data_IF_280739722009
#
_entry.id   IF_280739722009
#
_cell.length_a   1.000
_cell.length_b   1.000
_cell.length_c   1.000
_cell.angle_alpha   90.00
_cell.angle_beta   90.00
_cell.angle_gamma   90.00
#
_symmetry.space_group_name_H-M   'P 1'
#
loop_
_entity.id
_entity.type
_entity.pdbx_description
1 polymer ?
2 non-polymer ?
3 non-polymer ?
4 water ?
#
# COMPACT_ATOMS: atom_id res chain seq x y z
N UNK A 1 20.01 -8.15 6.38
CA UNK A 1 20.07 -9.42 5.59
C UNK A 1 21.16 -9.32 4.53
N UNK A 2 21.77 -10.46 4.24
CA UNK A 2 22.76 -10.50 3.17
C UNK A 2 22.08 -10.64 1.79
N UNK A 3 22.83 -10.50 0.70
CA UNK A 3 22.33 -10.72 -0.66
C UNK A 3 22.64 -12.13 -1.12
N UNK A 4 21.62 -12.93 -1.39
CA UNK A 4 21.85 -14.30 -1.81
C UNK A 4 22.19 -14.37 -3.28
N UNK A 5 22.87 -15.46 -3.66
CA UNK A 5 23.28 -15.65 -5.05
C UNK A 5 22.80 -16.97 -5.65
N UNK A 6 21.93 -17.68 -4.94
CA UNK A 6 21.44 -18.96 -5.44
C UNK A 6 20.49 -18.84 -6.62
N UNK A 7 19.78 -17.72 -6.69
CA UNK A 7 18.75 -17.51 -7.71
C UNK A 7 18.90 -16.07 -8.18
N UNK A 8 19.16 -15.89 -9.48
CA UNK A 8 19.28 -14.55 -10.05
C UNK A 8 18.01 -13.76 -9.77
N UNK A 9 18.18 -12.47 -9.46
CA UNK A 9 17.06 -11.58 -9.27
C UNK A 9 16.88 -10.73 -10.51
N UNK A 10 15.81 -10.99 -11.24
CA UNK A 10 15.51 -10.27 -12.48
C UNK A 10 14.20 -9.55 -12.25
N UNK A 11 14.27 -8.24 -12.09
CA UNK A 11 13.06 -7.48 -11.84
C UNK A 11 12.21 -7.32 -13.09
N UNK A 12 10.93 -7.68 -13.02
CA UNK A 12 10.08 -7.45 -14.18
C UNK A 12 10.04 -5.98 -14.56
N UNK A 13 9.97 -5.68 -15.84
CA UNK A 13 9.85 -4.29 -16.27
C UNK A 13 8.42 -3.83 -16.13
N UNK A 14 8.25 -2.58 -15.70
CA UNK A 14 6.93 -2.00 -15.69
C UNK A 14 7.10 -0.52 -15.98
N UNK A 15 6.91 -0.15 -17.23
CA UNK A 15 7.21 1.20 -17.68
C UNK A 15 6.21 2.16 -17.04
N UNK A 16 6.63 3.39 -16.76
CA UNK A 16 5.70 4.39 -16.29
C UNK A 16 5.98 5.62 -17.14
N UNK A 17 5.15 6.64 -16.95
CA UNK A 17 5.38 7.88 -17.69
C UNK A 17 5.49 9.07 -16.76
N UNK A 18 6.44 9.95 -17.05
CA UNK A 18 6.50 11.21 -16.31
C UNK A 18 5.99 12.30 -17.27
N UNK A 19 5.16 13.20 -16.75
CA UNK A 19 4.37 14.13 -17.57
C UNK A 19 4.57 15.55 -17.09
N UNK A 20 4.69 16.48 -18.04
CA UNK A 20 4.68 17.92 -17.76
C UNK A 20 3.68 18.60 -18.65
N UNK A 21 3.23 19.75 -18.17
CA UNK A 21 2.23 20.55 -18.85
C UNK A 21 2.69 20.86 -20.29
N UNK A 22 3.92 21.35 -20.40
CA UNK A 22 4.40 21.75 -21.72
C UNK A 22 4.92 20.64 -22.61
N UNK A 23 5.51 19.62 -21.99
CA UNK A 23 6.26 18.59 -22.67
C UNK A 23 5.47 17.32 -22.90
N UNK A 24 4.34 17.20 -22.21
CA UNK A 24 3.59 15.98 -22.29
C UNK A 24 4.28 14.86 -21.54
N UNK A 25 3.96 13.65 -21.98
CA UNK A 25 4.32 12.44 -21.26
C UNK A 25 5.51 11.76 -21.92
N UNK A 26 6.45 11.31 -21.10
CA UNK A 26 7.63 10.60 -21.57
C UNK A 26 7.83 9.31 -20.76
N UNK A 27 8.13 8.21 -21.42
CA UNK A 27 8.36 6.94 -20.71
C UNK A 27 9.62 6.86 -19.84
N UNK A 28 9.48 6.14 -18.73
CA UNK A 28 10.57 5.81 -17.83
C UNK A 28 10.65 4.28 -17.81
N UNK A 29 11.86 3.77 -17.88
CA UNK A 29 12.07 2.32 -17.88
C UNK A 29 12.12 1.76 -16.46
N UNK A 30 11.02 1.96 -15.75
CA UNK A 30 10.94 1.46 -14.38
C UNK A 30 10.72 -0.05 -14.32
N UNK A 31 10.94 -0.62 -13.13
CA UNK A 31 10.82 -2.06 -12.94
C UNK A 31 10.07 -2.28 -11.64
N UNK A 32 9.75 -3.53 -11.29
CA UNK A 32 9.18 -3.80 -9.94
C UNK A 32 9.98 -4.87 -9.23
N UNK A 33 9.96 -4.82 -7.90
CA UNK A 33 10.74 -5.74 -7.09
C UNK A 33 9.87 -6.31 -5.97
N UNK A 34 9.95 -7.62 -5.77
CA UNK A 34 9.21 -8.28 -4.71
C UNK A 34 9.72 -7.88 -3.32
N UNK A 35 8.78 -7.57 -2.43
CA UNK A 35 9.09 -7.25 -1.04
C UNK A 35 9.82 -8.38 -0.31
N UNK A 36 10.77 -8.02 0.55
CA UNK A 36 11.66 -9.01 1.15
C UNK A 36 10.93 -10.05 2.01
N UNK A 37 9.76 -9.72 2.56
CA UNK A 37 9.07 -10.68 3.42
C UNK A 37 8.64 -11.95 2.70
N UNK A 38 8.46 -11.86 1.38
CA UNK A 38 8.04 -13.00 0.59
C UNK A 38 9.16 -13.93 0.16
N UNK A 39 10.40 -13.49 0.31
CA UNK A 39 11.54 -14.23 -0.25
C UNK A 39 12.04 -15.37 0.62
N UNK A 40 12.68 -16.30 -0.06
CA UNK A 40 13.49 -17.33 0.56
C UNK A 40 14.60 -16.68 1.36
N UNK A 41 14.79 -17.13 2.60
CA UNK A 41 15.87 -16.60 3.42
C UNK A 41 16.70 -17.81 3.84
N UNK A 42 18.00 -17.79 3.53
CA UNK A 42 18.80 -19.00 3.75
C UNK A 42 20.22 -18.63 4.16
N UNK A 43 20.97 -19.59 4.69
CA UNK A 43 22.35 -19.32 5.12
C UNK A 43 23.17 -18.72 3.97
N UNK A 44 23.97 -17.70 4.29
CA UNK A 44 24.79 -17.06 3.27
C UNK A 44 25.75 -18.03 2.62
N UNK A 45 26.11 -19.07 3.35
CA UNK A 45 27.11 -19.98 2.80
C UNK A 45 26.53 -21.20 2.08
N UNK A 46 25.21 -21.26 1.91
CA UNK A 46 24.59 -22.43 1.28
C UNK A 46 23.09 -22.34 1.03
N UNK A 47 22.37 -23.43 1.33
CA UNK A 47 20.96 -23.51 0.96
C UNK A 47 20.03 -23.75 2.16
N UNK A 48 20.59 -23.86 3.36
CA UNK A 48 19.78 -24.11 4.54
C UNK A 48 18.89 -22.93 4.93
N UNK A 49 17.61 -23.19 5.18
CA UNK A 49 16.69 -22.09 5.48
C UNK A 49 17.02 -21.44 6.81
N UNK A 50 16.96 -20.11 6.87
CA UNK A 50 16.92 -19.40 8.13
C UNK A 50 15.49 -19.25 8.66
N UNK A 51 14.52 -19.40 7.79
CA UNK A 51 13.13 -19.19 8.16
C UNK A 51 12.39 -20.23 7.32
N UNK A 52 11.56 -21.04 7.95
CA UNK A 52 10.72 -22.00 7.24
C UNK A 52 9.32 -21.99 7.84
N UNK A 53 8.31 -21.88 6.99
CA UNK A 53 6.95 -21.84 7.52
C UNK A 53 6.75 -20.55 8.28
N UNK A 54 6.63 -20.66 9.60
CA UNK A 54 6.41 -19.47 10.40
C UNK A 54 7.42 -19.34 11.55
N UNK A 55 8.55 -20.03 11.42
CA UNK A 55 9.56 -19.99 12.46
C UNK A 55 10.96 -19.83 11.88
N UNK A 56 11.78 -19.19 12.68
CA UNK A 56 13.19 -19.00 12.39
C UNK A 56 14.00 -20.18 12.90
N UNK A 57 15.14 -20.39 12.28
CA UNK A 57 16.11 -21.36 12.77
C UNK A 57 16.93 -20.68 13.86
N UNK A 58 16.74 -21.09 15.13
CA UNK A 58 17.42 -20.37 16.20
C UNK A 58 18.91 -20.71 16.25
N UNK A 59 19.34 -21.75 15.55
CA UNK A 59 20.76 -21.97 15.36
C UNK A 59 21.40 -20.86 14.51
N UNK A 60 20.81 -20.62 13.35
CA UNK A 60 21.31 -19.56 12.45
C UNK A 60 20.93 -18.18 12.97
N UNK A 61 19.82 -18.12 13.71
CA UNK A 61 19.26 -16.84 14.12
C UNK A 61 18.97 -16.70 15.61
N UNK A 62 20.00 -16.79 16.45
CA UNK A 62 19.78 -16.65 17.89
C UNK A 62 19.47 -15.23 18.33
N UNK A 63 19.81 -14.24 17.50
CA UNK A 63 19.47 -12.87 17.78
C UNK A 63 19.42 -12.12 16.45
N UNK A 64 18.88 -10.90 16.47
CA UNK A 64 18.68 -10.16 15.25
C UNK A 64 19.92 -9.90 14.40
N UNK A 65 21.01 -9.51 15.06
CA UNK A 65 22.23 -9.13 14.37
C UNK A 65 22.92 -10.38 13.83
N UNK A 66 22.97 -11.43 14.64
CA UNK A 66 23.55 -12.69 14.18
C UNK A 66 22.78 -13.25 12.98
N UNK A 67 21.46 -13.17 13.05
CA UNK A 67 20.65 -13.66 11.95
C UNK A 67 20.96 -12.90 10.66
N UNK A 68 20.97 -11.58 10.74
CA UNK A 68 21.24 -10.76 9.56
C UNK A 68 22.61 -11.05 8.94
N UNK A 69 23.57 -11.42 9.79
CA UNK A 69 24.89 -11.71 9.28
C UNK A 69 24.91 -13.10 8.62
N UNK A 70 24.11 -14.02 9.14
CA UNK A 70 24.14 -15.42 8.70
C UNK A 70 23.26 -15.69 7.51
N UNK A 71 22.30 -14.78 7.28
CA UNK A 71 21.18 -15.08 6.41
C UNK A 71 21.05 -14.12 5.26
N UNK A 72 20.70 -14.68 4.11
CA UNK A 72 20.59 -13.98 2.86
C UNK A 72 19.20 -14.09 2.24
N UNK A 73 18.73 -12.98 1.71
CA UNK A 73 17.56 -12.95 0.84
C UNK A 73 17.94 -13.38 -0.56
N UNK A 74 17.09 -14.16 -1.22
CA UNK A 74 17.48 -14.54 -2.56
C UNK A 74 16.51 -14.11 -3.64
N UNK A 75 16.87 -14.38 -4.90
CA UNK A 75 16.08 -14.04 -6.06
C UNK A 75 14.77 -14.78 -6.12
N UNK A 76 13.82 -14.28 -6.91
CA UNK A 76 12.44 -14.76 -6.93
C UNK A 76 12.03 -15.20 -8.34
N UNK A 77 11.30 -16.32 -8.46
CA UNK A 77 10.62 -16.66 -9.71
C UNK A 77 9.28 -15.94 -9.64
N UNK A 78 9.25 -14.77 -10.27
CA UNK A 78 8.12 -13.89 -10.11
C UNK A 78 6.78 -14.55 -10.49
N UNK A 79 6.72 -15.14 -11.69
CA UNK A 79 5.49 -15.76 -12.14
C UNK A 79 5.26 -17.11 -11.47
N UNK A 80 6.29 -17.93 -11.45
CA UNK A 80 6.10 -19.31 -11.03
C UNK A 80 5.79 -19.48 -9.56
N UNK A 81 6.43 -18.66 -8.73
CA UNK A 81 6.26 -18.79 -7.28
C UNK A 81 5.22 -17.80 -6.77
N UNK A 82 5.16 -16.61 -7.35
CA UNK A 82 4.35 -15.55 -6.75
C UNK A 82 3.18 -15.06 -7.57
N UNK A 83 3.03 -15.54 -8.80
CA UNK A 83 1.92 -15.15 -9.63
C UNK A 83 1.99 -13.70 -10.09
N UNK A 84 3.21 -13.20 -10.22
CA UNK A 84 3.45 -11.81 -10.66
C UNK A 84 3.94 -11.80 -12.07
N UNK A 85 3.21 -11.12 -12.95
CA UNK A 85 3.68 -10.96 -14.30
C UNK A 85 3.51 -9.53 -14.78
N UNK A 86 4.31 -9.17 -15.77
CA UNK A 86 4.13 -7.88 -16.39
C UNK A 86 4.25 -7.99 -17.89
N UNK A 87 3.39 -7.26 -18.61
CA UNK A 87 3.59 -7.07 -20.04
C UNK A 87 4.67 -6.06 -20.41
N UNK A 88 5.18 -5.34 -19.41
CA UNK A 88 6.03 -4.21 -19.67
C UNK A 88 5.31 -2.91 -19.34
N UNK A 89 3.98 -2.91 -19.43
CA UNK A 89 3.23 -1.73 -18.99
C UNK A 89 2.09 -2.06 -18.06
N UNK A 90 1.72 -3.33 -18.00
CA UNK A 90 0.62 -3.76 -17.14
C UNK A 90 1.08 -4.89 -16.24
N UNK A 91 0.82 -4.71 -14.95
CA UNK A 91 1.28 -5.62 -13.91
C UNK A 91 0.10 -6.44 -13.42
N UNK A 92 0.23 -7.76 -13.51
CA UNK A 92 -0.81 -8.65 -12.98
C UNK A 92 -0.33 -9.33 -11.70
N UNK A 93 -1.10 -9.18 -10.63
CA UNK A 93 -0.79 -9.83 -9.35
C UNK A 93 -1.90 -10.83 -9.07
N UNK A 94 -1.53 -12.10 -9.06
CA UNK A 94 -2.50 -13.16 -8.85
C UNK A 94 -2.53 -13.43 -7.36
N UNK A 95 -3.66 -13.87 -6.84
CA UNK A 95 -3.86 -14.02 -5.41
C UNK A 95 -3.10 -15.23 -4.84
N UNK A 96 -3.54 -16.46 -5.18
CA UNK A 96 -2.82 -17.63 -4.68
C UNK A 96 -2.01 -18.38 -5.74
N UNK A 97 -0.77 -18.72 -5.40
CA UNK A 97 0.08 -19.47 -6.32
C UNK A 97 0.71 -20.56 -5.46
N UNK A 98 0.27 -21.79 -5.65
CA UNK A 98 0.71 -22.88 -4.80
C UNK A 98 0.40 -22.52 -3.36
N UNK A 99 1.40 -22.52 -2.48
CA UNK A 99 1.17 -22.22 -1.08
C UNK A 99 1.45 -20.74 -0.79
N UNK A 100 1.73 -19.98 -1.85
CA UNK A 100 2.01 -18.56 -1.67
C UNK A 100 0.73 -17.77 -1.72
N UNK A 101 0.53 -16.85 -0.79
CA UNK A 101 -0.67 -16.03 -0.82
C UNK A 101 -0.28 -14.56 -0.91
N UNK A 102 -0.76 -13.92 -1.97
CA UNK A 102 -0.54 -12.51 -2.19
C UNK A 102 0.86 -12.15 -2.60
N UNK A 103 1.06 -10.84 -2.76
CA UNK A 103 2.38 -10.31 -3.05
C UNK A 103 2.36 -8.82 -2.80
N UNK A 104 3.54 -8.24 -2.65
CA UNK A 104 3.69 -6.79 -2.72
C UNK A 104 4.99 -6.52 -3.44
N UNK A 105 4.95 -5.56 -4.37
CA UNK A 105 6.14 -5.19 -5.10
C UNK A 105 6.30 -3.67 -5.04
N UNK A 106 7.51 -3.18 -5.31
CA UNK A 106 7.75 -1.75 -5.34
C UNK A 106 8.27 -1.32 -6.70
N UNK A 107 7.93 -0.10 -7.07
CA UNK A 107 8.42 0.45 -8.34
C UNK A 107 9.87 0.89 -8.21
N UNK A 108 10.72 0.41 -9.11
CA UNK A 108 12.15 0.74 -9.08
C UNK A 108 12.54 1.68 -10.21
N UNK A 109 13.43 2.62 -9.91
CA UNK A 109 14.07 3.45 -10.94
C UNK A 109 15.11 2.64 -11.72
N UNK A 110 15.82 1.78 -10.99
CA UNK A 110 16.77 0.86 -11.60
C UNK A 110 16.95 -0.32 -10.65
N UNK A 111 17.94 -1.16 -10.93
CA UNK A 111 18.04 -2.42 -10.20
C UNK A 111 18.40 -2.33 -8.73
N UNK A 112 18.90 -1.18 -8.29
CA UNK A 112 19.21 -1.02 -6.87
C UNK A 112 18.58 0.18 -6.18
N UNK A 113 17.63 0.84 -6.81
CA UNK A 113 16.94 1.95 -6.15
C UNK A 113 15.47 1.96 -6.47
N UNK A 114 14.66 2.08 -5.44
CA UNK A 114 13.25 2.41 -5.64
C UNK A 114 13.09 3.73 -6.38
N UNK A 115 12.05 3.83 -7.20
CA UNK A 115 11.66 5.12 -7.75
C UNK A 115 11.13 6.02 -6.64
N UNK A 116 11.70 7.21 -6.50
CA UNK A 116 11.29 8.08 -5.41
C UNK A 116 10.36 9.12 -6.00
N UNK A 117 9.09 9.05 -5.63
CA UNK A 117 8.07 9.89 -6.22
C UNK A 117 7.84 11.09 -5.30
N UNK A 118 7.88 12.29 -5.86
CA UNK A 118 7.65 13.51 -5.09
C UNK A 118 6.40 14.15 -5.66
N UNK A 119 5.28 13.99 -4.97
CA UNK A 119 4.00 14.24 -5.60
C UNK A 119 3.31 15.50 -5.09
N UNK A 120 3.98 16.29 -4.26
CA UNK A 120 3.32 17.56 -3.88
C UNK A 120 3.09 18.44 -5.11
N UNK A 121 1.87 18.95 -5.30
CA UNK A 121 1.55 19.77 -6.46
C UNK A 121 1.76 18.95 -7.72
N UNK A 122 1.46 17.65 -7.62
CA UNK A 122 1.60 16.77 -8.76
C UNK A 122 0.42 15.83 -8.72
N UNK A 123 0.32 15.00 -9.75
CA UNK A 123 -0.76 14.00 -9.74
C UNK A 123 -0.22 12.63 -10.12
N UNK A 124 -0.92 11.62 -9.68
CA UNK A 124 -0.58 10.25 -9.99
C UNK A 124 -1.79 9.59 -10.62
N UNK A 125 -1.58 8.88 -11.73
CA UNK A 125 -2.70 8.27 -12.45
C UNK A 125 -2.33 6.86 -12.83
N UNK A 126 -3.33 5.98 -12.80
CA UNK A 126 -3.13 4.60 -13.24
C UNK A 126 -4.43 4.02 -13.74
N UNK A 127 -4.36 2.89 -14.46
CA UNK A 127 -5.56 2.13 -14.77
C UNK A 127 -5.58 0.88 -13.91
N UNK A 128 -6.79 0.42 -13.60
CA UNK A 128 -6.95 -0.78 -12.79
C UNK A 128 -8.05 -1.63 -13.39
N UNK A 129 -7.83 -2.94 -13.36
CA UNK A 129 -8.90 -3.87 -13.67
C UNK A 129 -9.15 -4.74 -12.44
N UNK A 130 -10.33 -4.59 -11.84
CA UNK A 130 -10.70 -5.33 -10.65
C UNK A 130 -11.81 -6.32 -10.98
N UNK A 131 -12.01 -6.60 -12.26
CA UNK A 131 -13.08 -7.52 -12.65
C UNK A 131 -13.01 -8.86 -11.94
N UNK A 132 -11.80 -9.30 -11.63
CA UNK A 132 -11.55 -10.57 -10.96
C UNK A 132 -11.00 -10.41 -9.53
N UNK A 133 -11.35 -9.30 -8.89
CA UNK A 133 -10.88 -9.02 -7.54
C UNK A 133 -12.10 -8.84 -6.64
N UNK A 134 -12.57 -9.91 -6.02
CA UNK A 134 -13.82 -9.88 -5.27
C UNK A 134 -13.76 -9.44 -3.82
N UNK A 135 -14.94 -9.35 -3.19
CA UNK A 135 -15.09 -9.22 -1.74
C UNK A 135 -14.00 -9.95 -0.94
N UNK A 136 -13.53 -9.28 0.11
CA UNK A 136 -12.52 -9.80 1.01
C UNK A 136 -11.08 -9.64 0.56
N UNK A 137 -10.84 -9.21 -0.67
CA UNK A 137 -9.46 -9.07 -1.16
C UNK A 137 -9.19 -7.59 -1.29
N UNK A 138 -7.92 -7.22 -1.40
CA UNK A 138 -7.59 -5.81 -1.55
C UNK A 138 -6.45 -5.74 -2.59
N UNK A 139 -6.66 -4.98 -3.66
CA UNK A 139 -5.60 -4.69 -4.61
C UNK A 139 -5.21 -3.26 -4.28
N UNK A 140 -4.02 -3.10 -3.71
CA UNK A 140 -3.63 -1.81 -3.15
C UNK A 140 -2.47 -1.20 -3.93
N UNK A 141 -2.56 0.12 -4.11
CA UNK A 141 -1.49 0.86 -4.78
C UNK A 141 -1.34 2.03 -3.84
N UNK A 142 -0.14 2.12 -3.28
CA UNK A 142 0.08 3.11 -2.24
C UNK A 142 1.50 3.57 -2.13
N UNK A 143 1.68 4.68 -1.41
CA UNK A 143 3.02 5.22 -1.18
C UNK A 143 3.44 5.04 0.26
N UNK A 144 4.71 4.69 0.47
CA UNK A 144 5.31 4.63 1.80
C UNK A 144 6.61 5.44 1.83
N UNK A 145 6.92 6.04 2.97
CA UNK A 145 8.13 6.85 3.13
C UNK A 145 9.34 5.97 3.42
N UNK A 146 9.56 5.01 2.53
CA UNK A 146 10.75 4.17 2.53
C UNK A 146 11.94 4.89 1.95
N UNK A 147 13.13 4.41 2.29
CA UNK A 147 14.35 4.95 1.70
C UNK A 147 14.58 4.37 0.30
N UNK A 148 15.14 5.15 -0.60
CA UNK A 148 15.26 4.62 -1.97
C UNK A 148 16.16 3.39 -2.09
N UNK A 149 17.07 3.25 -1.15
CA UNK A 149 18.00 2.10 -1.13
C UNK A 149 17.55 1.02 -0.13
N UNK A 150 16.31 1.14 0.35
CA UNK A 150 15.76 0.10 1.18
C UNK A 150 16.39 0.04 2.55
N UNK A 151 17.18 1.07 2.89
CA UNK A 151 17.77 1.14 4.21
C UNK A 151 19.27 0.85 4.23
N UNK A 152 19.87 0.60 3.07
CA UNK A 152 21.23 0.09 3.08
C UNK A 152 22.20 1.12 3.65
N UNK A 153 21.99 2.39 3.32
CA UNK A 153 22.95 3.38 3.77
C UNK A 153 22.85 3.60 5.29
N UNK A 154 21.67 3.41 5.84
CA UNK A 154 21.44 3.66 7.26
C UNK A 154 21.78 2.47 8.16
N UNK A 155 21.75 1.26 7.61
CA UNK A 155 21.84 0.06 8.44
C UNK A 155 22.87 -0.91 7.88
N UNK A 156 24.05 -0.93 8.50
CA UNK A 156 25.15 -1.74 7.97
C UNK A 156 24.80 -3.23 7.83
N UNK A 157 23.82 -3.68 8.61
CA UNK A 157 23.43 -5.08 8.64
C UNK A 157 22.62 -5.46 7.42
N UNK A 158 22.17 -4.45 6.67
CA UNK A 158 21.38 -4.69 5.46
C UNK A 158 22.28 -4.53 4.24
N UNK A 159 22.69 -5.65 3.67
CA UNK A 159 23.54 -5.65 2.49
C UNK A 159 22.74 -6.05 1.25
N UNK A 160 21.42 -6.19 1.41
CA UNK A 160 20.57 -6.63 0.34
C UNK A 160 19.92 -5.43 -0.34
N UNK A 161 19.26 -4.57 0.43
CA UNK A 161 18.77 -3.32 -0.14
C UNK A 161 17.58 -3.44 -1.06
N UNK A 162 17.34 -2.38 -1.82
CA UNK A 162 16.16 -2.28 -2.66
C UNK A 162 16.11 -3.39 -3.70
N UNK A 163 17.28 -3.87 -4.13
CA UNK A 163 17.32 -4.96 -5.09
C UNK A 163 16.51 -6.17 -4.62
N UNK A 164 16.41 -6.35 -3.30
CA UNK A 164 15.69 -7.51 -2.75
C UNK A 164 14.46 -7.05 -1.98
N UNK A 165 14.04 -5.81 -2.21
CA UNK A 165 12.77 -5.35 -1.63
C UNK A 165 12.81 -5.11 -0.13
N UNK A 166 13.97 -4.73 0.39
CA UNK A 166 14.03 -4.40 1.83
C UNK A 166 13.54 -3.01 2.23
N UNK A 167 13.30 -2.83 3.52
CA UNK A 167 13.06 -1.52 4.10
C UNK A 167 11.62 -1.08 4.18
N UNK A 168 10.72 -2.04 4.06
CA UNK A 168 9.31 -1.70 4.16
C UNK A 168 8.96 -0.99 5.47
N UNK A 169 8.00 -0.07 5.39
CA UNK A 169 7.38 0.51 6.57
C UNK A 169 6.02 0.98 6.12
N UNK A 170 5.11 1.12 7.07
CA UNK A 170 3.82 1.72 6.75
C UNK A 170 3.17 2.23 8.01
N UNK A 171 1.96 2.75 7.87
CA UNK A 171 1.36 3.54 8.97
C UNK A 171 0.81 2.62 10.05
N UNK A 172 0.87 1.32 9.80
CA UNK A 172 0.34 0.34 10.74
C UNK A 172 1.47 -0.16 11.64
N UNK A 173 2.69 0.33 11.42
CA UNK A 173 3.83 -0.07 12.26
C UNK A 173 3.92 -1.61 12.36
N UNK A 174 3.82 -2.31 11.24
CA UNK A 174 3.66 -3.76 11.27
C UNK A 174 4.85 -4.45 11.94
N UNK A 175 4.56 -5.44 12.79
CA UNK A 175 5.60 -6.20 13.47
C UNK A 175 5.81 -7.54 12.80
N UNK A 176 5.18 -7.77 11.65
CA UNK A 176 5.34 -9.04 10.94
C UNK A 176 6.49 -9.00 9.92
N UNK A 177 7.14 -7.86 9.82
CA UNK A 177 8.24 -7.71 8.86
C UNK A 177 9.48 -8.38 9.43
N UNK A 178 10.13 -9.18 8.60
CA UNK A 178 11.18 -10.08 9.04
C UNK A 178 12.52 -9.40 9.23
N UNK A 179 12.85 -8.45 8.37
CA UNK A 179 14.05 -7.64 8.54
C UNK A 179 13.73 -6.16 8.72
N UNK A 180 14.21 -5.57 9.82
CA UNK A 180 14.02 -4.15 10.09
C UNK A 180 15.35 -3.58 10.58
N UNK A 181 15.76 -2.46 9.99
CA UNK A 181 16.98 -1.78 10.43
C UNK A 181 18.18 -2.73 10.32
N UNK A 182 18.17 -3.60 9.33
CA UNK A 182 19.32 -4.47 9.12
C UNK A 182 19.44 -5.59 10.13
N UNK A 183 18.38 -5.83 10.91
CA UNK A 183 18.40 -6.94 11.88
C UNK A 183 17.17 -7.80 11.68
N UNK A 184 17.31 -9.11 11.79
CA UNK A 184 16.11 -9.94 11.80
C UNK A 184 15.26 -9.66 13.02
N UNK A 185 13.97 -9.59 12.78
CA UNK A 185 13.00 -9.27 13.83
C UNK A 185 12.60 -10.50 14.63
N UNK A 186 13.59 -11.17 15.22
CA UNK A 186 13.34 -12.47 15.82
C UNK A 186 12.96 -12.46 17.29
N UNK A 187 13.00 -11.27 17.90
CA UNK A 187 12.78 -11.16 19.34
C UNK A 187 11.34 -11.48 19.65
N UNK A 188 11.12 -12.38 20.60
CA UNK A 188 9.78 -12.75 21.01
C UNK A 188 8.95 -13.15 19.81
N UNK A 189 9.57 -13.86 18.86
CA UNK A 189 8.85 -14.20 17.66
C UNK A 189 7.64 -15.05 17.98
N UNK A 190 6.50 -14.64 17.43
CA UNK A 190 5.19 -15.21 17.71
C UNK A 190 4.53 -15.62 16.39
N UNK A 191 4.10 -16.88 16.28
CA UNK A 191 3.44 -17.35 15.07
C UNK A 191 2.06 -16.73 14.96
N UNK A 192 1.68 -16.29 13.77
CA UNK A 192 0.35 -15.71 13.57
C UNK A 192 -0.44 -16.37 12.45
N UNK A 193 0.23 -17.26 11.73
CA UNK A 193 -0.40 -18.03 10.69
C UNK A 193 0.64 -19.02 10.22
N UNK A 194 0.28 -19.84 9.24
CA UNK A 194 1.16 -20.90 8.76
C UNK A 194 2.47 -20.37 8.19
N UNK A 195 2.43 -19.20 7.57
CA UNK A 195 3.66 -18.67 6.98
C UNK A 195 4.07 -17.33 7.57
N UNK A 196 3.40 -16.91 8.63
CA UNK A 196 3.66 -15.60 9.20
C UNK A 196 3.82 -15.58 10.71
N UNK A 197 4.46 -14.51 11.17
CA UNK A 197 4.64 -14.24 12.59
C UNK A 197 4.92 -12.78 12.86
N UNK A 198 5.10 -12.44 14.12
CA UNK A 198 5.51 -11.11 14.52
C UNK A 198 6.65 -11.18 15.50
N UNK A 199 7.46 -10.14 15.47
CA UNK A 199 8.60 -10.00 16.34
C UNK A 199 8.39 -8.79 17.22
N UNK A 200 9.41 -8.42 17.96
CA UNK A 200 9.28 -7.42 19.01
C UNK A 200 9.31 -5.99 18.46
N UNK A 201 9.75 -5.85 17.20
CA UNK A 201 9.84 -4.54 16.58
C UNK A 201 8.83 -4.38 15.46
N UNK A 202 8.35 -3.15 15.29
CA UNK A 202 7.59 -2.79 14.10
C UNK A 202 8.34 -1.78 13.27
N UNK A 203 7.82 -1.46 12.09
CA UNK A 203 8.50 -0.50 11.25
C UNK A 203 7.46 0.48 10.68
N UNK A 204 7.64 1.74 11.04
CA UNK A 204 6.63 2.79 10.90
C UNK A 204 7.08 3.86 9.92
N UNK A 205 6.13 4.34 9.13
CA UNK A 205 6.30 5.58 8.39
C UNK A 205 4.98 6.06 7.80
N UNK A 206 4.95 7.33 7.42
CA UNK A 206 3.76 7.88 6.78
C UNK A 206 3.46 7.11 5.50
N UNK A 207 2.18 7.08 5.15
CA UNK A 207 1.69 6.23 4.07
C UNK A 207 0.56 7.00 3.38
N UNK A 208 0.58 7.03 2.06
CA UNK A 208 -0.54 7.57 1.31
C UNK A 208 -1.19 6.44 0.51
N UNK A 209 -2.39 6.04 0.93
CA UNK A 209 -3.08 4.99 0.23
C UNK A 209 -3.86 5.55 -0.92
N UNK A 210 -3.21 5.59 -2.09
CA UNK A 210 -3.90 6.07 -3.28
C UNK A 210 -5.09 5.19 -3.60
N UNK A 211 -4.97 3.88 -3.36
CA UNK A 211 -6.01 2.97 -3.83
C UNK A 211 -5.98 1.72 -2.97
N UNK A 212 -7.05 1.51 -2.22
CA UNK A 212 -7.28 0.22 -1.59
C UNK A 212 -8.65 -0.17 -2.03
N UNK A 213 -8.80 -1.29 -2.73
CA UNK A 213 -10.09 -1.54 -3.36
C UNK A 213 -10.22 -2.99 -3.78
N UNK A 214 -11.48 -3.38 -3.96
CA UNK A 214 -11.85 -4.55 -4.73
C UNK A 214 -13.10 -4.15 -5.49
N UNK A 215 -13.72 -5.08 -6.19
CA UNK A 215 -14.81 -4.68 -7.07
C UNK A 215 -16.07 -4.29 -6.33
N UNK A 216 -16.06 -4.40 -5.01
CA UNK A 216 -17.17 -3.91 -4.20
C UNK A 216 -16.99 -2.50 -3.64
N UNK A 217 -15.76 -2.11 -3.32
CA UNK A 217 -15.57 -0.87 -2.57
C UNK A 217 -14.14 -0.42 -2.80
N UNK A 218 -13.94 0.88 -2.65
CA UNK A 218 -12.61 1.48 -2.79
C UNK A 218 -12.47 2.62 -1.79
N UNK A 219 -11.23 2.85 -1.38
CA UNK A 219 -10.95 3.98 -0.50
C UNK A 219 -9.59 4.58 -0.87
N UNK A 220 -9.44 5.88 -0.69
CA UNK A 220 -8.15 6.52 -0.71
C UNK A 220 -7.98 7.28 0.61
N UNK A 221 -6.78 7.18 1.16
CA UNK A 221 -6.56 7.52 2.57
C UNK A 221 -5.12 7.95 2.87
N UNK A 222 -4.90 9.22 3.23
CA UNK A 222 -3.62 9.58 3.83
C UNK A 222 -3.48 9.09 5.28
N UNK A 223 -2.29 8.60 5.63
CA UNK A 223 -1.96 8.25 7.01
C UNK A 223 -0.66 8.90 7.48
N UNK A 224 -0.69 10.08 8.11
CA UNK A 224 0.55 10.70 8.56
C UNK A 224 1.06 10.05 9.83
N UNK A 225 2.37 10.10 10.00
CA UNK A 225 3.00 9.73 11.27
C UNK A 225 3.82 10.90 11.76
N UNK A 226 4.06 10.96 13.07
CA UNK A 226 4.84 12.06 13.63
C UNK A 226 6.32 12.02 13.31
N UNK A 227 6.80 10.86 12.87
CA UNK A 227 8.21 10.73 12.52
C UNK A 227 8.44 11.04 11.06
N UNK A 228 9.70 11.07 10.68
CA UNK A 228 10.02 11.31 9.29
C UNK A 228 10.84 10.12 8.88
N UNK A 229 10.39 9.47 7.83
CA UNK A 229 11.09 8.32 7.29
C UNK A 229 10.85 7.09 8.11
N UNK A 230 11.42 5.99 7.61
CA UNK A 230 11.20 4.68 8.17
C UNK A 230 11.83 4.63 9.55
N UNK A 231 11.04 4.18 10.52
CA UNK A 231 11.41 4.21 11.93
C UNK A 231 11.06 2.89 12.56
N UNK A 232 12.02 2.25 13.21
CA UNK A 232 11.71 1.05 13.95
C UNK A 232 11.12 1.44 15.30
N UNK A 233 10.09 0.72 15.73
CA UNK A 233 9.33 1.03 16.95
C UNK A 233 9.27 -0.21 17.85
N UNK A 234 9.15 0.03 19.15
CA UNK A 234 8.85 -1.05 20.07
C UNK A 234 7.88 -0.48 21.08
N UNK A 235 7.20 -1.37 21.79
CA UNK A 235 6.32 -0.97 22.86
C UNK A 235 5.24 -0.03 22.34
N UNK A 236 4.92 0.99 23.12
CA UNK A 236 3.71 1.75 22.89
C UNK A 236 3.80 2.56 21.60
N UNK A 237 5.02 2.84 21.15
CA UNK A 237 5.20 3.57 19.90
C UNK A 237 4.60 2.80 18.73
N UNK A 238 4.57 1.48 18.81
CA UNK A 238 4.02 0.67 17.71
C UNK A 238 2.52 0.66 17.67
N UNK A 239 1.90 1.12 18.76
CA UNK A 239 0.47 0.92 18.93
C UNK A 239 -0.22 1.76 17.87
N UNK A 240 -1.14 1.15 17.14
CA UNK A 240 -1.89 1.87 16.12
C UNK A 240 -2.57 3.08 16.75
N UNK A 241 -2.42 4.21 16.08
CA UNK A 241 -3.15 5.44 16.41
C UNK A 241 -2.56 6.19 17.58
N UNK A 242 -2.35 5.50 18.69
CA UNK A 242 -1.89 6.18 19.90
C UNK A 242 -0.38 6.29 19.86
N UNK A 243 0.25 5.53 18.98
CA UNK A 243 1.69 5.57 18.87
C UNK A 243 2.14 6.57 17.83
N UNK A 244 3.20 6.24 17.10
CA UNK A 244 3.80 7.18 16.17
C UNK A 244 2.87 7.55 15.02
N UNK A 245 1.98 6.64 14.65
CA UNK A 245 1.31 6.73 13.35
C UNK A 245 -0.20 6.79 13.43
N UNK A 246 -0.80 7.50 12.48
CA UNK A 246 -2.24 7.41 12.28
C UNK A 246 -2.61 6.16 11.51
N UNK A 247 -3.04 5.13 12.23
CA UNK A 247 -3.36 3.84 11.64
C UNK A 247 -4.69 3.84 10.91
N UNK A 248 -5.64 4.68 11.34
CA UNK A 248 -6.95 4.72 10.72
C UNK A 248 -6.93 5.52 9.41
N UNK A 249 -6.19 6.62 9.41
CA UNK A 249 -6.10 7.51 8.26
C UNK A 249 -7.34 8.37 8.11
N UNK A 250 -7.28 9.34 7.22
CA UNK A 250 -8.49 10.06 6.87
C UNK A 250 -8.97 9.54 5.53
N UNK A 251 -9.94 8.64 5.56
CA UNK A 251 -10.33 7.91 4.36
C UNK A 251 -11.47 8.57 3.61
N UNK A 252 -11.44 8.44 2.29
CA UNK A 252 -12.57 8.73 1.44
C UNK A 252 -12.98 7.47 0.68
N UNK A 253 -14.03 6.84 1.21
CA UNK A 253 -14.67 5.71 0.58
C UNK A 253 -16.07 6.20 0.20
N UNK A 254 -16.38 6.20 -1.10
CA UNK A 254 -17.62 6.81 -1.57
C UNK A 254 -18.84 6.23 -0.87
N UNK A 255 -18.80 4.93 -0.63
CA UNK A 255 -19.91 4.26 0.03
C UNK A 255 -20.01 4.64 1.50
N UNK A 256 -18.88 4.61 2.20
CA UNK A 256 -18.85 5.06 3.59
C UNK A 256 -19.31 6.50 3.72
N UNK A 257 -19.01 7.29 2.69
CA UNK A 257 -19.39 8.68 2.72
C UNK A 257 -20.81 8.91 2.20
N UNK A 258 -21.55 7.84 1.97
CA UNK A 258 -23.00 7.99 1.85
C UNK A 258 -23.55 7.96 0.44
N UNK A 259 -22.71 7.60 -0.52
CA UNK A 259 -23.14 7.38 -1.88
C UNK A 259 -22.95 5.91 -2.21
N UNK A 260 -24.04 5.16 -2.09
CA UNK A 260 -23.96 3.71 -2.19
C UNK A 260 -24.04 3.20 -3.62
N UNK A 261 -24.18 4.10 -4.60
CA UNK A 261 -24.35 3.71 -6.00
C UNK A 261 -23.28 4.30 -6.93
N UNK A 262 -22.23 4.86 -6.35
CA UNK A 262 -21.20 5.47 -7.20
C UNK A 262 -20.22 4.48 -7.83
N UNK A 263 -19.73 3.55 -7.03
CA UNK A 263 -18.63 2.68 -7.44
C UNK A 263 -18.94 1.23 -7.06
N UNK A 264 -18.89 0.35 -8.05
CA UNK A 264 -19.20 -1.06 -7.90
C UNK A 264 -19.59 -1.66 -9.23
N UNK A 265 -20.03 -2.92 -9.25
CA UNK A 265 -20.38 -3.56 -10.51
C UNK A 265 -21.59 -2.86 -11.13
N UNK A 266 -21.44 -2.44 -12.38
CA UNK A 266 -22.44 -1.70 -13.13
C UNK A 266 -22.80 -0.31 -12.67
N UNK A 267 -22.01 0.25 -11.73
CA UNK A 267 -22.27 1.58 -11.17
C UNK A 267 -21.63 2.68 -12.03
N UNK A 268 -21.62 3.92 -11.53
CA UNK A 268 -21.04 5.03 -12.28
C UNK A 268 -19.59 4.78 -12.67
N UNK A 269 -18.82 4.32 -11.69
CA UNK A 269 -17.50 3.76 -11.93
C UNK A 269 -17.77 2.26 -11.83
N UNK A 270 -17.70 1.61 -13.00
CA UNK A 270 -18.15 0.24 -13.22
C UNK A 270 -16.97 -0.69 -12.99
N UNK A 271 -16.93 -1.34 -11.83
CA UNK A 271 -15.72 -2.08 -11.42
C UNK A 271 -15.67 -3.43 -12.11
N UNK A 272 -16.69 -3.70 -12.92
CA UNK A 272 -16.62 -4.90 -13.74
C UNK A 272 -15.72 -4.72 -14.95
N UNK A 273 -15.29 -3.49 -15.23
CA UNK A 273 -14.45 -3.21 -16.39
C UNK A 273 -13.24 -2.33 -15.95
N UNK A 274 -12.16 -2.26 -16.72
CA UNK A 274 -11.01 -1.41 -16.36
C UNK A 274 -11.42 0.07 -16.31
N UNK A 275 -10.70 0.84 -15.50
CA UNK A 275 -10.92 2.29 -15.54
C UNK A 275 -9.64 2.98 -15.05
N UNK A 276 -9.63 4.29 -15.21
CA UNK A 276 -8.48 5.13 -14.91
C UNK A 276 -8.79 5.88 -13.61
N UNK A 277 -7.79 5.99 -12.74
CA UNK A 277 -7.93 6.68 -11.45
C UNK A 277 -6.84 7.76 -11.40
N UNK A 278 -7.31 9.00 -11.24
CA UNK A 278 -6.41 10.15 -11.16
C UNK A 278 -6.47 10.67 -9.74
N UNK A 279 -5.30 10.95 -9.18
CA UNK A 279 -5.26 11.48 -7.82
C UNK A 279 -4.35 12.69 -7.82
N UNK A 280 -4.86 13.83 -7.36
CA UNK A 280 -4.06 15.06 -7.43
C UNK A 280 -3.79 15.57 -6.03
N UNK A 281 -2.57 16.05 -5.81
CA UNK A 281 -2.12 16.44 -4.47
C UNK A 281 -1.87 17.96 -4.50
N UNK A 282 -2.89 18.72 -4.11
CA UNK A 282 -2.84 20.17 -4.28
C UNK A 282 -2.25 20.85 -3.05
N UNK A 283 -1.49 21.92 -3.28
CA UNK A 283 -0.95 22.68 -2.14
C UNK A 283 -1.67 24.02 -2.03
N UNK A 284 -1.54 24.68 -0.88
CA UNK A 284 -2.28 25.91 -0.65
C UNK A 284 -1.93 27.02 -1.64
N UNK A 285 -0.70 26.96 -2.16
CA UNK A 285 -0.24 28.01 -3.05
C UNK A 285 0.13 27.50 -4.44
N UNK A 286 -0.30 26.28 -4.75
CA UNK A 286 0.01 25.66 -6.04
C UNK A 286 1.49 25.63 -6.34
N UNK A 287 2.33 25.49 -5.31
CA UNK A 287 3.75 25.24 -5.51
C UNK A 287 4.15 23.93 -4.85
N UNK A 288 5.27 23.38 -5.29
CA UNK A 288 5.81 22.20 -4.64
C UNK A 288 6.41 22.45 -3.25
N UNK A 289 6.41 23.69 -2.77
CA UNK A 289 6.88 23.98 -1.40
C UNK A 289 5.73 24.32 -0.48
N UNK A 290 4.53 24.38 -1.01
CA UNK A 290 3.39 24.73 -0.20
C UNK A 290 2.94 23.58 0.70
N UNK A 291 1.91 23.87 1.49
CA UNK A 291 1.32 22.89 2.39
C UNK A 291 0.25 22.11 1.64
N UNK A 292 0.34 20.77 1.68
CA UNK A 292 -0.72 19.95 1.12
C UNK A 292 -2.08 20.37 1.70
N UNK A 293 -3.01 20.71 0.82
CA UNK A 293 -4.29 21.31 1.22
C UNK A 293 -5.50 20.49 0.76
N UNK A 294 -5.32 19.71 -0.28
CA UNK A 294 -6.46 18.97 -0.81
C UNK A 294 -5.95 17.76 -1.58
N UNK A 295 -6.65 16.63 -1.46
CA UNK A 295 -6.39 15.49 -2.33
C UNK A 295 -7.64 15.26 -3.16
N UNK A 296 -7.51 15.46 -4.47
CA UNK A 296 -8.65 15.29 -5.37
C UNK A 296 -8.57 13.97 -6.11
N UNK A 297 -9.73 13.51 -6.56
CA UNK A 297 -9.85 12.22 -7.27
C UNK A 297 -10.77 12.39 -8.45
N UNK A 298 -10.29 11.95 -9.61
CA UNK A 298 -11.09 11.92 -10.84
C UNK A 298 -10.97 10.52 -11.42
N UNK A 299 -12.06 9.99 -11.97
CA UNK A 299 -12.02 8.71 -12.67
C UNK A 299 -12.26 8.93 -14.17
N UNK A 300 -11.71 8.04 -14.99
CA UNK A 300 -12.07 8.05 -16.40
C UNK A 300 -12.43 6.64 -16.79
N UNK A 301 -13.60 6.48 -17.40
CA UNK A 301 -13.98 5.15 -17.89
C UNK A 301 -14.73 5.29 -19.20
N UNK A 302 -14.35 4.49 -20.19
CA UNK A 302 -14.92 4.64 -21.53
C UNK A 302 -14.86 6.07 -22.08
N UNK A 303 -13.76 6.76 -21.78
CA UNK A 303 -13.58 8.13 -22.22
C UNK A 303 -14.43 9.16 -21.50
N UNK A 304 -15.23 8.73 -20.53
CA UNK A 304 -16.05 9.66 -19.75
C UNK A 304 -15.29 10.09 -18.51
N UNK A 305 -15.22 11.40 -18.33
CA UNK A 305 -14.56 11.97 -17.14
C UNK A 305 -15.57 12.00 -15.99
N UNK A 306 -15.22 11.36 -14.87
CA UNK A 306 -16.15 11.16 -13.78
C UNK A 306 -15.56 11.80 -12.53
N UNK A 307 -16.22 12.86 -12.03
CA UNK A 307 -15.74 13.48 -10.80
C UNK A 307 -16.02 12.57 -9.62
N UNK A 308 -15.26 12.74 -8.55
CA UNK A 308 -15.50 11.95 -7.35
C UNK A 308 -16.89 12.21 -6.76
N UNK A 309 -17.43 11.20 -6.09
CA UNK A 309 -18.71 11.35 -5.43
C UNK A 309 -18.65 12.36 -4.31
N UNK A 310 -19.82 12.96 -4.04
CA UNK A 310 -19.93 13.92 -2.96
C UNK A 310 -20.31 13.21 -1.66
N UNK A 311 -19.78 13.68 -0.54
CA UNK A 311 -20.10 13.14 0.78
C UNK A 311 -21.56 13.45 1.07
N UNK A 312 -22.25 12.48 1.68
CA UNK A 312 -23.64 12.72 2.04
C UNK A 312 -23.89 12.16 3.43
N UNK A 313 -23.38 12.89 4.43
CA UNK A 313 -23.47 12.52 5.84
C UNK A 313 -23.84 13.75 6.69
N UNK A 314 -24.90 13.67 7.48
CA UNK A 314 -25.26 14.77 8.37
C UNK A 314 -24.05 15.26 9.18
N UNK A 315 -23.79 16.56 9.14
CA UNK A 315 -22.68 17.10 9.89
C UNK A 315 -21.39 17.08 9.08
N UNK A 316 -21.44 16.59 7.85
CA UNK A 316 -20.27 16.66 6.97
C UNK A 316 -20.61 17.46 5.73
N UNK A 317 -19.78 18.45 5.42
CA UNK A 317 -20.05 19.30 4.25
C UNK A 317 -20.02 18.36 3.05
N UNK A 318 -20.88 18.62 2.07
CA UNK A 318 -21.00 17.75 0.88
C UNK A 318 -19.88 18.03 -0.14
N UNK A 319 -18.69 17.56 0.19
CA UNK A 319 -17.51 17.78 -0.64
C UNK A 319 -17.10 16.45 -1.23
N UNK A 320 -16.17 16.51 -2.18
CA UNK A 320 -15.74 15.31 -2.89
C UNK A 320 -14.21 15.17 -2.93
N UNK A 321 -13.54 15.87 -2.04
CA UNK A 321 -12.10 15.72 -1.91
C UNK A 321 -11.71 15.66 -0.45
N UNK A 322 -10.48 15.23 -0.19
CA UNK A 322 -10.01 15.19 1.20
C UNK A 322 -9.34 16.50 1.55
N UNK A 323 -9.79 17.12 2.65
CA UNK A 323 -9.13 18.31 3.19
C UNK A 323 -9.08 18.13 4.71
N UNK A 324 -8.32 18.96 5.40
CA UNK A 324 -8.29 18.89 6.87
C UNK A 324 -9.69 19.06 7.48
N UNK A 325 -10.48 19.98 6.91
CA UNK A 325 -11.82 20.19 7.44
C UNK A 325 -12.72 18.98 7.20
N UNK A 326 -12.62 18.37 6.03
CA UNK A 326 -13.40 17.17 5.78
C UNK A 326 -13.07 16.08 6.79
N UNK A 327 -11.78 15.90 7.02
CA UNK A 327 -11.30 14.92 7.98
C UNK A 327 -11.90 15.16 9.38
N UNK A 328 -11.85 16.40 9.86
CA UNK A 328 -12.39 16.67 11.20
C UNK A 328 -13.89 16.40 11.24
N UNK A 329 -14.60 16.84 10.20
CA UNK A 329 -16.01 16.57 10.13
C UNK A 329 -16.37 15.11 10.06
N UNK A 330 -15.66 14.32 9.27
CA UNK A 330 -16.07 12.94 9.14
C UNK A 330 -15.71 12.19 10.42
N UNK A 331 -14.59 12.55 11.05
CA UNK A 331 -14.13 11.88 12.29
C UNK A 331 -15.17 12.17 13.37
N UNK A 332 -15.60 13.42 13.47
CA UNK A 332 -16.57 13.77 14.52
C UNK A 332 -17.84 13.05 14.16
N UNK A 333 -18.24 13.12 12.90
CA UNK A 333 -19.50 12.53 12.50
C UNK A 333 -19.52 11.04 12.69
N UNK A 334 -18.34 10.43 12.61
CA UNK A 334 -18.29 8.97 12.66
C UNK A 334 -17.94 8.49 14.07
N UNK A 335 -17.63 9.41 14.98
CA UNK A 335 -17.23 9.04 16.35
C UNK A 335 -15.77 8.68 16.49
N UNK A 336 -14.96 9.00 15.49
CA UNK A 336 -13.59 8.51 15.48
C UNK A 336 -12.70 9.62 16.00
N UNK A 337 -11.69 9.26 16.77
CA UNK A 337 -10.75 10.28 17.20
C UNK A 337 -9.99 10.69 15.98
N UNK A 338 -9.70 11.99 15.93
CA UNK A 338 -8.92 12.54 14.84
C UNK A 338 -7.44 12.35 15.05
N UNK A 339 -7.00 11.10 14.97
CA UNK A 339 -5.58 10.79 15.11
C UNK A 339 -4.81 11.38 13.95
N UNK A 340 -5.47 11.40 12.79
CA UNK A 340 -4.96 12.05 11.60
C UNK A 340 -4.49 13.46 11.94
N UNK A 341 -5.36 14.30 12.52
CA UNK A 341 -4.93 15.63 12.91
C UNK A 341 -3.87 15.61 14.00
N UNK A 342 -4.01 14.67 14.92
CA UNK A 342 -3.01 14.56 15.98
C UNK A 342 -1.59 14.37 15.48
N UNK A 343 -1.43 13.62 14.38
CA UNK A 343 -0.10 13.40 13.83
C UNK A 343 0.30 14.49 12.86
N UNK A 344 -0.59 15.45 12.62
CA UNK A 344 -0.19 16.65 11.90
C UNK A 344 -0.97 16.85 10.59
N UNK A 345 -1.93 15.97 10.37
CA UNK A 345 -2.91 16.12 9.29
C UNK A 345 -2.30 16.17 7.90
N UNK A 346 -2.96 16.89 7.00
CA UNK A 346 -2.42 16.98 5.64
C UNK A 346 -1.06 17.65 5.55
N UNK A 347 -0.78 18.62 6.43
CA UNK A 347 0.51 19.28 6.36
C UNK A 347 1.61 18.23 6.56
N UNK A 348 1.43 17.37 7.56
CA UNK A 348 2.43 16.35 7.85
C UNK A 348 2.48 15.32 6.74
N UNK A 349 1.31 14.93 6.21
CA UNK A 349 1.29 14.03 5.04
C UNK A 349 2.08 14.64 3.88
N UNK A 350 1.89 15.93 3.67
CA UNK A 350 2.54 16.60 2.56
C UNK A 350 4.04 16.67 2.72
N UNK A 351 4.52 16.84 3.95
CA UNK A 351 5.96 16.87 4.13
C UNK A 351 6.57 15.52 3.75
N UNK A 352 5.87 14.45 4.07
CA UNK A 352 6.33 13.14 3.60
C UNK A 352 6.25 13.03 2.08
N UNK A 353 5.16 13.48 1.47
CA UNK A 353 5.12 13.45 0.01
C UNK A 353 6.26 14.27 -0.57
N UNK A 354 6.53 15.40 0.06
CA UNK A 354 7.60 16.27 -0.40
C UNK A 354 8.97 15.66 -0.34
N UNK A 355 9.22 14.83 0.67
CA UNK A 355 10.55 14.25 0.85
C UNK A 355 10.73 13.05 -0.08
N UNK A 356 9.63 12.60 -0.67
CA UNK A 356 9.68 11.48 -1.59
C UNK A 356 9.22 10.18 -0.95
N UNK A 357 8.44 9.43 -1.72
CA UNK A 357 7.88 8.17 -1.27
C UNK A 357 8.03 7.09 -2.35
N UNK A 358 7.91 5.84 -1.91
CA UNK A 358 8.08 4.68 -2.77
C UNK A 358 6.69 4.12 -3.05
N UNK A 359 6.46 3.69 -4.29
CA UNK A 359 5.18 3.15 -4.74
C UNK A 359 5.17 1.63 -4.51
N UNK A 360 4.21 1.19 -3.72
CA UNK A 360 3.92 -0.23 -3.54
C UNK A 360 2.65 -0.64 -4.29
N UNK A 361 2.68 -1.87 -4.83
CA UNK A 361 1.51 -2.47 -5.45
C UNK A 361 1.35 -3.84 -4.83
N UNK A 362 0.13 -4.22 -4.47
CA UNK A 362 -0.05 -5.42 -3.67
C UNK A 362 -1.40 -6.05 -3.95
N UNK A 363 -1.46 -7.35 -3.70
CA UNK A 363 -2.76 -7.98 -3.52
C UNK A 363 -2.70 -8.79 -2.23
N UNK A 364 -3.75 -8.70 -1.42
CA UNK A 364 -3.69 -9.35 -0.13
C UNK A 364 -5.09 -9.66 0.42
N UNK A 365 -5.13 -10.62 1.35
CA UNK A 365 -6.25 -10.73 2.28
C UNK A 365 -5.85 -10.33 3.70
N UNK A 366 -6.83 -10.26 4.61
CA UNK A 366 -6.62 -9.55 5.87
C UNK A 366 -6.94 -10.49 7.03
N UNK A 367 -5.91 -10.99 7.71
CA UNK A 367 -6.13 -11.93 8.82
C UNK A 367 -6.67 -11.25 10.06
N UNK A 368 -6.52 -9.94 10.18
CA UNK A 368 -6.96 -9.25 11.40
C UNK A 368 -8.46 -8.97 11.35
N UNK A 369 -8.89 -8.41 10.23
CA UNK A 369 -10.27 -7.93 10.16
C UNK A 369 -11.04 -8.36 8.93
N UNK A 370 -10.51 -9.31 8.15
CA UNK A 370 -11.26 -9.87 7.04
C UNK A 370 -11.66 -8.86 5.96
N UNK A 371 -10.94 -7.74 5.94
CA UNK A 371 -11.17 -6.66 4.98
C UNK A 371 -12.52 -5.98 5.20
N UNK A 372 -13.17 -6.24 6.33
CA UNK A 372 -14.47 -5.64 6.54
C UNK A 372 -14.42 -4.11 6.64
N UNK A 373 -13.28 -3.58 7.08
CA UNK A 373 -13.09 -2.13 7.18
C UNK A 373 -13.13 -1.51 5.79
N UNK A 374 -12.90 -2.30 4.75
CA UNK A 374 -12.93 -1.79 3.39
C UNK A 374 -14.29 -1.95 2.73
N UNK A 375 -14.93 -3.08 3.00
CA UNK A 375 -16.06 -3.40 2.16
C UNK A 375 -17.29 -3.88 2.91
N UNK A 376 -17.33 -3.72 4.22
CA UNK A 376 -18.47 -4.24 4.99
C UNK A 376 -18.73 -3.36 6.23
N UNK A 377 -19.36 -3.93 7.27
CA UNK A 377 -19.56 -3.14 8.47
C UNK A 377 -18.38 -3.26 9.41
N UNK A 378 -17.85 -2.13 9.89
CA UNK A 378 -16.73 -2.16 10.81
C UNK A 378 -16.87 -0.93 11.70
N UNK A 379 -16.50 -1.01 12.98
CA UNK A 379 -16.22 -2.28 13.68
C UNK A 379 -17.41 -3.24 13.68
N UNK A 380 -17.15 -4.53 13.94
CA UNK A 380 -18.17 -5.58 13.85
C UNK A 380 -19.15 -5.48 15.01
N UNK A 381 -18.81 -4.65 15.99
CA UNK A 381 -19.67 -4.49 17.15
C UNK A 381 -20.46 -3.18 17.18
N UNK A 382 -20.52 -2.49 16.05
CA UNK A 382 -21.28 -1.24 16.02
C UNK A 382 -22.51 -1.38 15.13
N UNK A 383 -23.52 -0.54 15.36
CA UNK A 383 -24.73 -0.60 14.57
C UNK A 383 -24.42 -0.06 13.18
N UNK A 384 -24.66 -0.91 12.22
CA UNK A 384 -24.36 -0.64 10.81
C UNK A 384 -25.17 0.53 10.31
N UNK A 385 -26.13 1.03 11.08
CA UNK A 385 -26.90 2.16 10.61
C UNK A 385 -26.27 3.44 11.12
N UNK A 386 -25.29 3.33 12.01
CA UNK A 386 -24.66 4.53 12.53
C UNK A 386 -23.74 5.06 11.43
N UNK A 387 -23.68 6.37 11.29
CA UNK A 387 -22.77 7.01 10.34
C UNK A 387 -21.36 6.40 10.40
N UNK A 388 -20.86 5.93 9.25
CA UNK A 388 -19.50 5.45 9.17
C UNK A 388 -19.31 3.95 9.34
N UNK A 389 -20.27 3.26 9.92
CA UNK A 389 -20.02 1.84 10.18
C UNK A 389 -19.98 1.01 8.91
N UNK A 390 -20.89 1.32 7.99
CA UNK A 390 -21.02 0.58 6.74
C UNK A 390 -20.15 1.12 5.58
N UNK A 391 -19.18 0.31 5.13
CA UNK A 391 -18.22 0.76 4.09
C UNK A 391 -18.44 0.08 2.71
N UNK A 392 -19.26 -0.95 2.69
CA UNK A 392 -19.58 -1.63 1.46
C UNK A 392 -20.75 -2.58 1.64
N UNK A 393 -21.04 -3.38 0.61
CA UNK A 393 -22.13 -4.36 0.71
C UNK A 393 -21.69 -5.82 0.86
N UNK A 394 -20.39 -6.06 1.04
CA UNK A 394 -19.92 -7.43 1.26
C UNK A 394 -20.48 -7.98 2.57
N UNK A 395 -20.80 -9.26 2.64
CA UNK A 395 -21.35 -9.85 3.87
C UNK A 395 -20.37 -9.73 5.04
N UNK A 396 -20.87 -9.64 6.27
CA UNK A 396 -19.98 -9.48 7.42
C UNK A 396 -19.19 -10.74 7.69
N UNK A 397 -19.55 -11.78 6.96
CA UNK A 397 -18.95 -13.09 7.09
C UNK A 397 -17.85 -13.28 6.05
N UNK A 398 -17.70 -12.31 5.15
CA UNK A 398 -16.79 -12.49 4.03
C UNK A 398 -15.36 -12.18 4.44
N UNK A 399 -14.42 -12.54 3.56
CA UNK A 399 -13.03 -12.15 3.73
C UNK A 399 -12.21 -12.90 4.77
N UNK A 400 -12.71 -14.01 5.30
CA UNK A 400 -11.85 -14.79 6.17
C UNK A 400 -10.83 -15.47 5.26
N UNK A 401 -9.54 -15.27 5.53
CA UNK A 401 -8.50 -15.76 4.62
C UNK A 401 -8.61 -17.24 4.25
N UNK A 402 -8.86 -18.12 5.21
CA UNK A 402 -8.98 -19.52 4.86
C UNK A 402 -10.06 -19.75 3.81
N UNK A 403 -11.14 -18.98 3.86
CA UNK A 403 -12.21 -19.07 2.88
C UNK A 403 -11.82 -18.56 1.49
N UNK A 404 -11.41 -17.31 1.37
CA UNK A 404 -11.11 -16.80 0.03
C UNK A 404 -9.93 -17.51 -0.63
N UNK A 405 -8.94 -17.89 0.16
CA UNK A 405 -7.80 -18.62 -0.39
C UNK A 405 -8.22 -19.95 -1.04
N UNK A 406 -9.20 -20.64 -0.47
CA UNK A 406 -9.67 -21.85 -1.16
C UNK A 406 -10.74 -21.60 -2.21
N UNK A 407 -11.55 -20.56 -2.01
CA UNK A 407 -12.66 -20.33 -2.93
C UNK A 407 -12.36 -19.53 -4.21
N UNK A 408 -11.53 -18.49 -4.10
CA UNK A 408 -11.23 -17.66 -5.26
C UNK A 408 -9.72 -17.45 -5.40
N UNK A 409 -8.95 -18.53 -5.37
CA UNK A 409 -7.49 -18.41 -5.40
C UNK A 409 -6.99 -17.75 -6.69
N UNK A 410 -7.72 -17.82 -7.80
CA UNK A 410 -7.22 -17.26 -9.04
C UNK A 410 -7.65 -15.82 -9.23
N UNK A 411 -8.19 -15.22 -8.19
CA UNK A 411 -8.44 -13.77 -8.21
C UNK A 411 -7.17 -13.04 -8.61
N UNK A 412 -7.32 -11.87 -9.20
CA UNK A 412 -6.12 -11.08 -9.51
C UNK A 412 -6.50 -9.62 -9.66
N UNK A 413 -5.48 -8.76 -9.62
CA UNK A 413 -5.66 -7.36 -10.00
C UNK A 413 -4.68 -7.02 -11.10
N UNK A 414 -5.05 -6.08 -11.97
CA UNK A 414 -4.14 -5.67 -13.05
C UNK A 414 -3.98 -4.15 -12.94
N UNK A 415 -2.75 -3.68 -12.77
CA UNK A 415 -2.47 -2.24 -12.62
C UNK A 415 -1.66 -1.87 -13.84
N UNK A 416 -2.04 -0.79 -14.53
CA UNK A 416 -1.34 -0.44 -15.77
C UNK A 416 -1.33 1.07 -15.99
N UNK A 417 -0.66 1.49 -17.07
CA UNK A 417 -0.69 2.87 -17.49
C UNK A 417 -0.34 3.83 -16.36
N UNK A 418 0.76 3.53 -15.69
CA UNK A 418 1.13 4.34 -14.55
C UNK A 418 1.73 5.65 -15.04
N UNK A 419 1.21 6.78 -14.55
CA UNK A 419 1.73 8.09 -14.99
C UNK A 419 1.79 9.04 -13.78
N UNK A 420 2.75 9.95 -13.78
CA UNK A 420 2.75 10.93 -12.72
C UNK A 420 3.36 12.19 -13.25
N UNK A 421 3.01 13.32 -12.65
CA UNK A 421 3.61 14.57 -13.12
C UNK A 421 2.73 15.78 -12.79
N UNK A 422 2.80 16.81 -13.62
CA UNK A 422 2.12 18.04 -13.29
C UNK A 422 0.63 17.81 -13.25
N UNK A 423 -0.01 18.55 -12.35
CA UNK A 423 -1.46 18.51 -12.24
C UNK A 423 -2.12 18.86 -13.57
N UNK A 424 -3.03 18.00 -14.00
CA UNK A 424 -3.71 18.18 -15.27
C UNK A 424 -2.93 17.64 -16.46
N UNK A 425 -1.72 17.11 -16.24
CA UNK A 425 -0.91 16.71 -17.39
C UNK A 425 -0.93 15.20 -17.69
N UNK A 426 -1.43 14.39 -16.77
CA UNK A 426 -1.39 12.94 -17.04
C UNK A 426 -2.61 12.46 -17.81
N UNK A 427 -3.54 13.36 -18.04
CA UNK A 427 -4.71 13.04 -18.82
C UNK A 427 -5.15 14.33 -19.48
N UNK A 428 -5.96 14.16 -20.52
CA UNK A 428 -6.45 15.31 -21.25
C UNK A 428 -7.94 15.18 -21.53
N UNK A 429 -8.52 16.31 -21.91
CA UNK A 429 -9.92 16.37 -22.22
C UNK A 429 -10.09 17.11 -23.52
N UNK A 430 -11.17 16.78 -24.21
CA UNK A 430 -11.55 17.62 -25.33
C UNK A 430 -13.04 17.55 -25.59
N UNK A 431 -13.57 18.59 -26.23
CA UNK A 431 -14.91 18.56 -26.82
C UNK A 431 -14.84 18.56 -28.37
X LIG B 1 -4.38 27.23 -7.32
X LIG B 1 -4.83 28.69 -7.48
X LIG B 1 -6.36 28.79 -7.44
X LIG B 1 -7.04 27.74 -8.33
X LIG B 1 -6.39 26.37 -8.14
X LIG B 1 -6.96 25.38 -9.16
X LIG B 1 -3.40 30.46 -6.60
X LIG B 1 -2.83 31.12 -5.38
X LIG B 1 -4.34 29.55 -6.40
X LIG B 1 -6.70 30.12 -7.78
X LIG B 1 -8.44 27.65 -8.07
X LIG B 1 -5.00 26.49 -8.34
X LIG B 1 -6.89 24.06 -8.67
X LIG B 1 -2.99 30.74 -7.72
X LIG C 1 -6.78 -0.94 8.41
X LIG C 1 -7.28 0.33 8.62
X LIG C 1 -8.20 0.58 9.64
X LIG C 1 -8.64 -0.43 10.51
X LIG C 1 -8.56 -2.78 11.20
X LIG C 1 -8.03 -4.06 10.99
X LIG C 1 -7.12 -4.33 9.97
X LIG C 1 -6.69 -3.32 9.12
X LIG C 1 -7.20 -2.04 9.31
X LIG C 1 -8.17 -1.74 10.38
X LIG C 1 -5.88 -1.25 7.44
X LIG C 1 -5.36 -0.19 6.60
X LIG C 1 -4.21 -0.65 5.73
X LIG C 1 -3.35 -1.52 6.47
X LIG C 1 -3.40 0.54 5.28
X LIG C 1 -2.65 0.39 4.19
X LIG C 1 -2.08 -0.89 3.78
X LIG C 1 -2.08 -0.97 2.25
X LIG C 1 -0.64 -1.01 4.27
#
# INVERSE_FOLDING_TARGET
>A
QQAGTNTAENHPQLQSQQCTTSGGCKPLSTKVVLDSNWRWVHSTSGYTNCYTGNEWDTSLCPDGKTCAANCALDGADYSGTYGITSTGTALTLKFVTGSNVGSRVYLMADDTHYQLLKLLNQEFTFDVDMSNLPCGLNGALYLSAMDADGGMSKYPGNKAGAKYGTGYCDSQCPKDIKFINGEANVGNWTETGSNTGTGSYGTCCSEMDIWEANNDAAAFTPHPCTTTGQTRCSGDDCARNTGLCDGDGCDFNSFRMGDKTFLGKGMTVDTSKPFTVVTQFLTNDNTSTGTLSEIRRIYIQNGKVIQNSVANIPGVDPVNSITDNFCAQQKTAFGDTNWFAQKGGLKQMGEALGNGMVLALSIWDDHAANMLWLDSDYPTDKDPSAPGVARGTCATTSGVPSDVESQVPNSQVVFSNIKFGDIGSTFSGTS
>B hetero
1 NAG C1 C2 C3 C4 C5 C6 C7 C8 N2 O3 O4 O5 O6 O7
>C hetero
1 RNP C1 C2 C3 C4 C5 C6 C7 C8 C9 C10 O1 C11 C12 O2 C13 N1 C14 C15 C16
#
